data_IF_561597776743
#
_entry.id   IF_561597776743
#
_cell.length_a   1.000
_cell.length_b   1.000
_cell.length_c   1.000
_cell.angle_alpha   90.00
_cell.angle_beta   90.00
_cell.angle_gamma   90.00
#
_symmetry.space_group_name_H-M   'P 1'
#
loop_
_entity.id
_entity.type
_entity.pdbx_description
1 polymer ?
#
# COMPACT_ATOMS: atom_id res chain seq x y z
N UNK A 1 -1.79 -24.41 -21.31
CA UNK A 1 -1.97 -22.78 -20.52
C UNK A 1 -1.38 -22.27 -19.63
N UNK A 2 -0.81 -21.10 -20.10
CA UNK A 2 0.21 -20.36 -19.22
C UNK A 2 -0.63 -19.63 -18.09
N UNK A 3 -0.36 -19.96 -17.01
CA UNK A 3 -1.39 -19.56 -15.92
C UNK A 3 -0.74 -17.82 -16.27
N UNK A 4 -1.56 -16.82 -16.32
CA UNK A 4 -1.54 -15.61 -16.03
C UNK A 4 -1.49 -14.98 -14.66
N UNK A 5 -0.39 -14.68 -14.23
CA UNK A 5 0.14 -14.69 -12.82
C UNK A 5 -0.74 -13.20 -12.83
N UNK A 6 -1.41 -12.55 -11.45
CA UNK A 6 -1.61 -10.95 -11.64
C UNK A 6 -0.24 -10.47 -11.46
N UNK A 7 0.12 -8.96 -12.34
CA UNK A 7 1.51 -8.46 -11.96
C UNK A 7 1.85 -7.90 -10.79
N UNK A 8 2.37 -8.66 -9.73
CA UNK A 8 3.19 -7.94 -8.72
C UNK A 8 4.83 -8.41 -8.71
N UNK A 9 5.17 -7.51 -8.42
CA UNK A 9 7.18 -7.22 -7.84
C UNK A 9 7.29 -8.00 -7.21
N UNK A 10 8.94 -8.90 -7.64
CA UNK A 10 9.27 -9.56 -6.43
C UNK A 10 9.59 -8.88 -5.25
N UNK A 11 9.72 -9.68 -4.31
CA UNK A 11 10.39 -9.00 -2.70
C UNK A 11 11.48 -8.01 -2.56
N UNK A 12 12.59 -8.04 -3.74
CA UNK A 12 13.84 -7.95 -3.81
C UNK A 12 13.40 -6.78 -4.52
N UNK A 13 12.43 -6.39 -5.56
CA UNK A 13 12.18 -5.40 -6.47
C UNK A 13 11.16 -4.48 -5.97
N UNK A 14 10.73 -4.85 -4.47
CA UNK A 14 9.23 -4.27 -3.52
C UNK A 14 10.91 -3.35 -3.08
N UNK A 15 11.70 -3.55 -2.30
CA UNK A 15 12.56 -3.17 -1.74
C UNK A 15 14.11 -2.44 -2.40
N UNK A 16 13.79 -2.39 -4.04
CA UNK A 16 14.21 -1.81 -4.72
C UNK A 16 13.72 -0.50 -4.86
N UNK A 17 12.24 -0.39 -5.19
CA UNK A 17 11.55 0.55 -5.41
C UNK A 17 11.08 0.91 -4.12
N UNK A 18 11.23 0.65 -3.33
CA UNK A 18 11.01 1.77 -2.12
C UNK A 18 12.04 2.50 -1.74
N UNK A 19 13.32 2.09 -2.00
CA UNK A 19 14.54 2.83 -1.74
C UNK A 19 14.74 4.06 -2.60
N UNK A 20 14.71 3.35 -4.05
CA UNK A 20 15.00 4.65 -5.71
C UNK A 20 13.78 5.15 -5.37
N UNK A 21 12.65 5.47 -4.80
CA UNK A 21 11.48 6.23 -4.85
C UNK A 21 11.73 7.46 -3.16
N UNK A 22 12.54 7.09 -2.61
CA UNK A 22 12.71 7.42 -1.07
C UNK A 22 11.20 7.22 -0.01
N UNK A 23 10.34 5.75 -0.30
CA UNK A 23 9.12 5.94 0.09
C UNK A 23 9.56 5.28 1.76
N UNK A 24 10.83 4.56 1.56
CA UNK A 24 11.32 3.52 3.02
C UNK A 24 12.46 3.05 2.74
N UNK A 25 13.19 2.57 3.76
CA UNK A 25 14.38 1.77 3.96
C UNK A 25 13.71 0.54 4.58
N UNK A 26 14.03 -0.13 4.25
CA UNK A 26 13.57 -1.02 4.18
C UNK A 26 14.66 -2.67 4.00
N UNK A 27 14.54 -4.23 4.32
CA UNK A 27 15.25 -4.71 3.50
C UNK A 27 14.74 -5.97 3.14
N UNK A 28 15.11 -6.81 2.49
CA UNK A 28 14.23 -7.91 2.55
C UNK A 28 13.20 -9.31 3.56
N UNK A 29 14.66 -8.81 4.86
CA UNK A 29 14.43 -9.42 5.99
C UNK A 29 13.09 -8.88 6.99
N UNK A 30 12.93 -7.75 6.78
CA UNK A 30 11.60 -7.03 7.31
C UNK A 30 10.09 -7.63 6.27
N UNK A 31 10.82 -8.11 5.36
CA UNK A 31 9.63 -8.48 4.45
C UNK A 31 9.40 -9.78 4.91
N UNK A 32 10.17 -10.99 4.95
CA UNK A 32 10.01 -12.32 5.64
C UNK A 32 9.54 -12.50 7.15
N UNK A 33 9.49 -11.54 8.03
CA UNK A 33 8.53 -11.67 9.33
C UNK A 33 8.24 -10.51 9.59
N UNK A 34 7.16 -9.66 8.21
CA UNK A 34 6.55 -8.49 8.88
C UNK A 34 5.65 -8.74 9.91
N UNK A 35 6.04 -7.18 11.03
CA UNK A 35 5.13 -7.12 12.13
C UNK A 35 3.72 -6.09 12.28
N UNK A 36 2.94 -6.04 12.57
CA UNK A 36 1.64 -5.00 12.53
C UNK A 36 2.25 -3.72 12.03
N UNK A 37 3.05 -3.02 13.12
CA UNK A 37 3.14 -1.67 13.20
C UNK A 37 4.27 -1.30 12.10
N UNK A 38 4.91 -2.19 11.54
CA UNK A 38 5.97 -1.85 10.19
C UNK A 38 4.87 -1.60 9.26
N UNK A 39 3.95 -2.93 8.96
CA UNK A 39 3.37 -3.34 7.55
C UNK A 39 2.37 -1.81 7.77
N UNK A 40 1.75 -1.38 8.55
CA UNK A 40 0.67 -0.19 9.20
C UNK A 40 1.94 1.10 8.75
N UNK A 41 2.63 1.13 9.04
CA UNK A 41 3.42 2.28 8.75
C UNK A 41 4.07 2.48 7.31
N UNK A 42 4.44 1.13 6.26
CA UNK A 42 4.42 1.08 5.63
C UNK A 42 3.78 1.28 4.20
N UNK A 43 2.83 0.72 4.55
CA UNK A 43 0.93 1.17 3.68
C UNK A 43 1.10 2.71 3.98
N UNK A 44 1.49 3.37 5.14
CA UNK A 44 0.74 4.60 5.22
C UNK A 44 1.67 5.50 4.33
N UNK A 45 2.69 5.28 4.71
CA UNK A 45 4.15 6.05 3.64
C UNK A 45 3.87 5.87 1.84
N UNK A 46 3.79 4.67 1.45
CA UNK A 46 3.24 4.05 0.23
C UNK A 46 2.08 5.30 -0.25
N UNK A 47 1.21 5.24 0.61
CA UNK A 47 -0.28 5.99 -0.13
C UNK A 47 -0.02 7.20 0.27
N UNK A 48 1.03 8.06 1.12
CA UNK A 48 1.44 9.30 1.25
C UNK A 48 2.55 9.72 -0.15
N UNK A 49 2.66 8.86 -0.78
CA UNK A 49 3.76 9.00 -1.82
C UNK A 49 2.86 8.96 -3.26
N UNK A 50 2.10 8.14 -3.09
CA UNK A 50 1.14 7.99 -4.71
C UNK A 50 -0.04 8.98 -4.54
N UNK A 51 -0.03 10.02 -3.66
CA UNK A 51 -1.30 11.06 -3.45
C UNK A 51 -2.49 10.44 -3.10
N UNK A 52 -2.41 8.82 -2.60
CA UNK A 52 -3.97 8.55 -2.33
C UNK A 52 -4.23 8.49 -0.55
N UNK A 53 -3.49 9.64 0.04
CA UNK A 53 -3.92 9.83 1.15
C UNK A 53 -2.69 11.34 1.28
N UNK A 54 -4.04 12.48 1.37
CA UNK A 54 -3.79 13.47 1.95
C UNK A 54 -2.48 14.11 3.24
N UNK A 55 -1.85 14.61 3.00
CA UNK A 55 -1.03 15.02 4.04
C UNK A 55 -1.76 15.22 5.06
N UNK A 56 -2.99 15.72 5.38
CA UNK A 56 -3.90 16.50 6.32
C UNK A 56 -4.77 15.18 6.61
N UNK A 57 -4.39 14.41 6.50
CA UNK A 57 -5.46 12.72 6.69
C UNK A 57 -5.82 12.51 8.08
N UNK A 58 -4.40 13.12 8.65
CA UNK A 58 -4.32 13.23 10.29
C UNK A 58 -5.60 14.08 10.88
N UNK A 59 -5.87 15.02 10.18
CA UNK A 59 -6.85 16.44 11.14
C UNK A 59 -8.30 15.55 10.84
N UNK A 60 -8.43 15.58 9.71
CA UNK A 60 -9.75 14.32 9.07
C UNK A 60 -10.27 13.21 10.57
N UNK A 61 -8.94 11.86 10.31
CA UNK A 61 -9.61 11.26 11.58
C UNK A 61 -9.28 11.61 12.83
N UNK A 62 -8.81 13.09 13.28
CA UNK A 62 -9.37 13.55 14.86
C UNK A 62 -10.58 14.03 14.88
N UNK A 63 -11.32 14.48 13.61
CA UNK A 63 -12.71 15.06 14.02
C UNK A 63 -13.50 13.95 13.99
N UNK A 64 -13.41 12.99 13.02
CA UNK A 64 -14.63 11.35 13.69
C UNK A 64 -14.40 10.86 14.84
N UNK A 65 -13.28 11.16 15.52
CA UNK A 65 -12.68 10.69 17.04
C UNK A 65 -13.87 11.42 18.10
N UNK A 66 -13.94 12.55 17.72
CA UNK A 66 -14.82 13.26 18.95
C UNK A 66 -16.61 12.99 19.08
N UNK A 67 -16.80 11.97 18.27
CA UNK A 67 -18.26 11.42 17.94
C UNK A 67 -18.47 10.10 18.94
N UNK A 68 -16.75 9.28 19.65
CA UNK A 68 -17.07 8.02 20.38
C UNK A 68 -17.05 9.00 21.55
N UNK A 69 -17.83 8.10 22.24
CA UNK A 69 -17.93 7.85 24.05
C UNK A 69 -16.61 8.58 24.70
N UNK A 70 -15.57 7.15 24.14
CA UNK A 70 -14.48 7.69 24.82
C UNK A 70 -13.15 7.70 23.51
N UNK A 71 -12.72 8.54 23.25
CA UNK A 71 -12.37 8.63 21.79
C UNK A 71 -10.71 8.38 21.95
N UNK A 72 -10.13 8.65 23.22
CA UNK A 72 -8.85 7.98 23.72
C UNK A 72 -8.53 6.57 23.50
N UNK A 73 -9.77 5.93 23.98
CA UNK A 73 -9.52 4.61 23.89
C UNK A 73 -9.48 3.97 22.98
N UNK A 74 -9.87 4.68 21.29
CA UNK A 74 -10.76 3.97 20.26
C UNK A 74 -9.35 5.20 19.07
N UNK A 75 -8.15 5.66 19.37
CA UNK A 75 -7.60 6.35 18.64
C UNK A 75 -6.91 5.80 17.42
N UNK A 76 -6.37 4.18 18.37
CA UNK A 76 -6.24 3.06 17.20
C UNK A 76 -6.41 1.99 15.96
N UNK A 77 -7.66 2.02 16.79
CA UNK A 77 -8.58 1.10 16.17
C UNK A 77 -9.16 2.06 15.05
N UNK A 78 -9.36 3.21 14.89
CA UNK A 78 -9.72 3.89 14.09
C UNK A 78 -8.95 3.85 13.09
N UNK A 79 -7.41 4.80 13.13
CA UNK A 79 -6.37 4.67 12.23
C UNK A 79 -6.11 3.45 11.73
N UNK A 80 -6.74 2.29 12.31
CA UNK A 80 -6.28 1.13 11.45
C UNK A 80 -7.12 0.89 10.53
N UNK A 81 -8.71 1.19 10.95
CA UNK A 81 -9.56 1.15 10.02
C UNK A 81 -9.43 2.06 8.72
N UNK A 82 -9.04 3.02 9.21
CA UNK A 82 -9.07 3.84 8.10
C UNK A 82 -7.75 3.67 7.17
N UNK A 83 -6.82 3.57 7.59
CA UNK A 83 -5.75 2.88 6.73
C UNK A 83 -6.37 1.69 6.06
N UNK A 84 -7.07 0.94 6.78
CA UNK A 84 -7.81 -0.61 5.73
C UNK A 84 -8.60 -0.18 4.74
N UNK A 85 -9.57 0.98 5.17
CA UNK A 85 -10.56 1.76 4.01
C UNK A 85 -9.45 1.63 3.01
N UNK A 86 -8.67 2.75 3.01
CA UNK A 86 -7.93 3.36 1.93
C UNK A 86 -6.94 2.56 1.49
N UNK A 87 -6.48 1.10 1.99
CA UNK A 87 -5.69 0.38 1.02
C UNK A 87 -7.14 -0.59 0.34
N UNK A 88 -8.00 -0.72 0.73
CA UNK A 88 -9.13 -1.36 0.01
C UNK A 88 -9.57 -0.29 -1.18
N UNK A 89 -10.11 0.34 -1.06
CA UNK A 89 -10.43 1.68 -1.97
C UNK A 89 -9.48 1.14 -3.02
N UNK A 90 -8.06 1.87 -2.98
CA UNK A 90 -6.72 1.37 -3.61
C UNK A 90 -6.58 0.18 -4.51
N UNK A 91 -6.76 -1.17 -4.04
CA UNK A 91 -6.83 -2.65 -4.29
C UNK A 91 -8.11 -2.51 -5.43
N UNK A 92 -9.29 -2.16 -4.61
CA UNK A 92 -10.17 -2.21 -5.65
C UNK A 92 -10.14 -1.50 -6.89
N UNK A 93 -9.61 -0.69 -7.09
CA UNK A 93 -8.80 0.18 -8.23
C UNK A 93 -8.01 -0.33 -9.16
N UNK A 94 -7.18 -1.63 -8.60
CA UNK A 94 -6.28 -1.57 -9.52
C UNK A 94 -6.71 -3.01 -9.63
N UNK A 95 -7.96 -3.91 -10.13
CA UNK A 95 -9.05 -4.40 -10.14
C UNK A 95 -8.13 -6.14 -9.49
N UNK A 96 -8.01 -6.00 -8.81
CA UNK A 96 -6.95 -7.39 -7.83
C UNK A 96 -7.70 -8.28 -7.68
N UNK A 97 -7.54 -9.51 -7.94
CA UNK A 97 -8.26 -10.89 -7.57
C UNK A 97 -8.22 -11.18 -6.44
N UNK A 98 -7.55 -10.49 -5.77
CA UNK A 98 -7.31 -11.08 -4.25
C UNK A 98 -8.16 -10.35 -3.18
N UNK A 99 -8.53 -10.25 -2.54
CA UNK A 99 -9.13 -9.23 -1.82
C UNK A 99 -8.41 -9.02 -0.39
N UNK A 100 -8.01 -7.71 0.13
CA UNK A 100 -7.06 -7.27 1.41
C UNK A 100 -8.29 -7.33 2.60
N UNK A 101 -7.65 -7.56 3.72
CA UNK A 101 -8.41 -8.02 4.51
C UNK A 101 -8.17 -7.51 5.86
N UNK A 102 -8.85 -7.32 6.90
CA UNK A 102 -8.28 -6.73 8.21
C UNK A 102 -6.64 -7.58 8.62
N UNK A 103 -6.59 -8.43 8.19
CA UNK A 103 -6.36 -9.80 8.80
C UNK A 103 -4.66 -9.17 8.44
N UNK A 104 -4.28 -8.51 6.96
CA UNK A 104 -3.77 -8.12 6.18
C UNK A 104 -2.81 -7.16 7.14
N UNK A 105 -3.29 -6.55 8.04
CA UNK A 105 -2.53 -5.40 8.79
C UNK A 105 -2.13 -5.74 10.37
N UNK A 106 -3.81 -6.20 10.92
CA UNK A 106 -3.02 -7.03 11.75
C UNK A 106 -2.68 -8.23 12.27
N UNK A 107 -2.61 -9.43 11.56
CA UNK A 107 -1.53 -10.57 11.28
C UNK A 107 -0.97 -10.60 9.94
N UNK A 108 -0.16 -9.63 9.19
CA UNK A 108 0.28 -9.64 7.90
C UNK A 108 1.03 -11.61 8.05
N UNK A 109 0.58 -12.32 6.99
CA UNK A 109 1.06 -13.25 6.33
C UNK A 109 2.33 -12.58 5.32
N UNK A 110 3.33 -13.07 5.29
CA UNK A 110 4.66 -13.12 4.30
C UNK A 110 4.03 -12.97 2.97
N UNK A 111 3.64 -14.06 2.75
CA UNK A 111 2.96 -14.40 0.89
C UNK A 111 2.04 -13.26 0.41
N UNK A 112 0.85 -13.00 1.35
CA UNK A 112 0.13 -12.21 1.14
C UNK A 112 0.84 -10.41 1.19
N UNK A 113 1.54 -10.60 2.32
CA UNK A 113 2.60 -8.84 2.18
C UNK A 113 3.12 -8.55 0.94
N UNK A 114 3.90 -9.33 0.64
CA UNK A 114 4.68 -9.45 -0.75
C UNK A 114 4.13 -9.24 -2.10
N UNK A 115 2.64 -10.30 -2.31
CA UNK A 115 1.37 -9.75 -2.95
C UNK A 115 1.33 -8.39 -3.29
N UNK A 116 0.97 -7.82 -2.46
CA UNK A 116 -0.40 -6.56 -1.92
C UNK A 116 0.79 -5.66 -2.52
N UNK A 117 1.75 -5.55 -1.70
CA UNK A 117 3.08 -4.54 -1.69
C UNK A 117 3.25 -4.28 -3.38
N UNK A 118 3.73 -5.99 -3.63
CA UNK A 118 4.01 -6.19 -5.06
C UNK A 118 2.61 -5.81 -6.23
N UNK A 119 1.80 -5.80 -5.98
CA UNK A 119 0.72 -5.20 -7.17
C UNK A 119 0.67 -3.70 -6.71
N UNK A 120 0.73 -3.00 -5.67
CA UNK A 120 0.35 -1.46 -5.58
C UNK A 120 1.63 -1.05 -6.22
N UNK A 121 2.74 -1.46 -6.05
CA UNK A 121 3.75 -0.51 -6.27
C UNK A 121 4.31 -0.86 -8.22
N UNK A 122 3.72 -2.21 -7.98
CA UNK A 122 3.65 -2.22 -10.27
C UNK A 122 2.65 -1.78 -10.24
N UNK A 123 1.77 -1.31 -9.96
CA UNK A 123 1.02 -0.03 -10.20
C UNK A 123 1.26 1.19 -10.36
N UNK A 124 1.84 1.62 -9.23
CA UNK A 124 2.58 2.79 -9.13
C UNK A 124 3.88 3.19 -10.36
N UNK A 125 4.32 2.34 -10.65
CA UNK A 125 5.64 2.40 -11.34
C UNK A 125 4.79 2.68 -12.82
N UNK A 126 3.62 1.58 -13.34
CA UNK A 126 3.53 1.46 -14.74
C UNK A 126 2.03 2.73 -14.81
N UNK A 127 1.63 3.23 -13.98
CA UNK A 127 0.22 4.27 -13.73
C UNK A 127 1.15 5.30 -14.23
N UNK A 128 2.31 6.37 -14.11
CA UNK A 128 3.33 7.14 -14.71
C UNK A 128 4.21 6.42 -15.73
N UNK A 129 3.81 5.58 -16.79
CA UNK A 129 3.97 5.47 -17.96
C UNK A 129 3.47 6.69 -19.03
N UNK A 130 3.43 7.81 -19.12
CA UNK A 130 3.53 9.10 -20.25
C UNK A 130 4.24 8.71 -21.35
N UNK A 131 3.61 8.75 -22.55
CA UNK A 131 3.66 8.60 -23.70
C UNK A 131 5.39 8.30 -24.24
N UNK A 132 6.01 8.12 -23.53
CA UNK A 132 7.66 7.94 -24.64
C UNK A 132 7.81 6.96 -25.60
N UNK A 133 6.71 5.92 -25.80
CA UNK A 133 6.79 4.68 -27.16
C UNK A 133 5.91 5.62 -28.26
N UNK A 134 5.16 6.87 -27.63
CA UNK A 134 4.48 7.40 -28.86
C UNK A 134 5.66 8.23 -29.83
N UNK A 135 6.96 8.53 -29.34
CA UNK A 135 7.63 9.56 -30.03
C UNK A 135 8.81 8.82 -30.72
N UNK A 136 9.01 7.63 -30.86
CA UNK A 136 9.59 6.54 -31.54
C UNK A 136 8.51 6.13 -33.06
N UNK A 137 7.27 6.02 -33.11
CA UNK A 137 6.51 5.79 -34.01
C UNK A 137 5.84 6.63 -34.83
N UNK A 138 6.65 7.97 -35.13
CA UNK A 138 6.39 9.01 -36.42
C UNK A 138 8.25 9.36 -36.36
N UNK A 139 8.46 8.57 -37.58
CA UNK A 139 9.54 8.69 -38.52
C UNK A 139 8.73 7.94 -39.35
#
# INVERSE_FOLDING_TARGET
>A
MSKFEYPSLSRRDIVNVLADYQIATVSEADLINPNPDFISNLYTLILIHIDFLPEDHGQVDFAALEHFENPDLHIDSVRTMNLFHKIRELIAALDCPKKFTLKDLIKPDVDRTEFFLGAILNFFLHRHVPFLILAHLVI
#
